data_IF_898709453699
#
_entry.id   IF_898709453699
#
_cell.length_a   1.000
_cell.length_b   1.000
_cell.length_c   1.000
_cell.angle_alpha   90.00
_cell.angle_beta   90.00
_cell.angle_gamma   90.00
#
_symmetry.space_group_name_H-M   'P 1'
#
loop_
_entity.id
_entity.type
_entity.pdbx_description
1 polymer ?
#
# COMPACT_ATOMS: atom_id res chain seq x y z
N UNK A 1 -8.86 -10.61 16.12
CA UNK A 1 -8.99 -9.54 15.36
C UNK A 1 -10.46 -10.38 14.49
N UNK A 2 -11.56 -9.23 14.45
CA UNK A 2 -12.41 -9.37 13.10
C UNK A 2 -11.79 -9.03 11.96
N UNK A 3 -12.06 -10.21 10.63
CA UNK A 3 -11.24 -9.76 9.15
C UNK A 3 -12.24 -8.93 9.00
N UNK A 4 -11.99 -7.31 9.43
CA UNK A 4 -12.56 -6.30 8.48
C UNK A 4 -11.81 -6.50 6.73
N UNK A 5 -12.84 -5.97 6.45
CA UNK A 5 -13.01 -6.12 4.56
C UNK A 5 -12.15 -5.10 4.22
N UNK A 6 -11.31 -5.61 3.34
CA UNK A 6 -10.55 -4.42 2.94
C UNK A 6 -11.30 -2.83 2.42
N UNK A 7 -12.52 -2.97 2.24
CA UNK A 7 -13.51 -1.77 2.22
C UNK A 7 -13.83 -0.95 3.76
N UNK A 8 -13.63 -1.65 4.70
CA UNK A 8 -13.73 -0.44 6.14
C UNK A 8 -12.24 -0.55 6.39
N UNK A 9 -11.36 -0.61 6.36
CA UNK A 9 -9.79 -0.28 6.40
C UNK A 9 -9.74 1.01 5.46
N UNK A 10 -10.49 1.04 4.15
CA UNK A 10 -10.18 2.56 3.00
C UNK A 10 -11.06 3.52 3.66
N UNK A 11 -12.61 3.02 4.52
CA UNK A 11 -13.59 3.64 4.71
C UNK A 11 -12.98 4.49 6.02
N UNK A 12 -12.40 3.69 7.23
CA UNK A 12 -12.07 4.32 7.98
C UNK A 12 -10.51 5.42 7.82
N UNK A 13 -10.07 4.93 7.02
CA UNK A 13 -8.61 6.12 6.50
C UNK A 13 -9.48 7.07 5.69
N UNK A 14 -10.53 6.94 5.26
CA UNK A 14 -10.65 8.10 4.24
C UNK A 14 -11.38 9.31 5.22
N UNK A 15 -12.89 9.20 5.81
CA UNK A 15 -13.21 9.54 7.47
C UNK A 15 -11.88 10.64 8.27
N UNK A 16 -10.58 9.45 8.44
CA UNK A 16 -9.95 10.48 9.00
C UNK A 16 -9.12 11.59 7.74
N UNK A 17 -8.77 11.64 6.85
CA UNK A 17 -8.10 12.37 5.85
C UNK A 17 -9.42 13.61 5.89
N UNK A 18 -10.61 12.95 5.44
CA UNK A 18 -11.57 14.38 5.61
C UNK A 18 -11.98 15.02 6.75
N UNK A 19 -11.74 14.12 8.12
CA UNK A 19 -11.88 15.65 9.11
C UNK A 19 -10.43 15.90 8.83
N UNK A 20 -9.34 15.85 8.98
CA UNK A 20 -8.23 16.41 8.91
C UNK A 20 -8.23 17.48 8.05
N UNK A 21 -8.58 17.29 6.84
CA UNK A 21 -9.20 18.72 5.85
C UNK A 21 -9.99 19.52 6.29
N UNK A 22 -11.15 19.23 6.86
CA UNK A 22 -12.17 19.73 7.79
C UNK A 22 -11.61 20.94 8.53
N UNK A 23 -11.02 20.09 9.31
CA UNK A 23 -10.18 20.84 10.76
C UNK A 23 -9.34 21.85 10.21
N UNK A 24 -8.58 21.50 9.23
CA UNK A 24 -7.29 22.22 8.51
C UNK A 24 -8.05 23.77 7.51
N UNK A 25 -9.51 23.30 7.35
CA UNK A 25 -9.56 24.47 6.63
C UNK A 25 -10.40 25.26 7.37
N UNK A 26 -10.47 25.39 8.55
CA UNK A 26 -11.53 25.99 9.73
C UNK A 26 -10.29 26.23 10.02
N UNK A 27 -9.41 25.49 10.74
CA UNK A 27 -8.43 26.12 11.44
C UNK A 27 -7.55 27.71 10.15
N UNK A 28 -7.38 27.24 9.05
CA UNK A 28 -7.18 28.21 7.84
C UNK A 28 -7.66 29.41 8.33
N UNK A 29 -9.27 29.34 8.36
CA UNK A 29 -9.93 30.72 8.38
C UNK A 29 -9.67 31.46 9.79
N UNK A 30 -9.43 30.94 10.56
CA UNK A 30 -9.03 31.60 11.74
C UNK A 30 -7.69 32.15 12.18
N UNK A 31 -6.72 31.83 10.75
CA UNK A 31 -5.92 32.73 10.95
C UNK A 31 -6.24 34.24 10.21
N UNK A 32 -7.29 34.56 10.21
CA UNK A 32 -7.96 35.63 9.71
C UNK A 32 -8.42 36.59 10.94
N UNK A 33 -8.45 35.97 11.82
CA UNK A 33 -9.25 36.49 13.38
C UNK A 33 -8.50 35.97 14.48
N UNK A 34 -7.50 35.34 14.59
CA UNK A 34 -6.03 34.96 15.54
C UNK A 34 -4.58 35.83 15.05
N UNK A 35 -4.45 36.88 15.44
CA UNK A 35 -3.16 37.72 15.78
C UNK A 35 -2.11 37.03 16.51
N UNK A 36 -1.77 35.53 16.14
CA UNK A 36 -1.07 34.77 16.50
C UNK A 36 0.72 34.34 15.27
N UNK A 37 1.46 34.78 15.42
CA UNK A 37 2.82 34.36 14.34
C UNK A 37 3.11 32.85 14.45
N UNK A 38 2.93 32.17 15.75
CA UNK A 38 3.09 30.91 15.77
C UNK A 38 2.18 29.87 14.96
N UNK A 39 1.08 30.62 15.72
CA UNK A 39 -0.36 29.83 14.99
C UNK A 39 -0.55 30.00 13.67
N UNK A 40 -0.32 31.47 13.07
CA UNK A 40 -0.24 31.54 11.46
C UNK A 40 0.59 31.13 11.14
N UNK A 41 2.04 30.37 11.32
CA UNK A 41 3.34 29.46 10.68
C UNK A 41 2.88 28.01 10.35
N UNK A 42 2.04 27.66 11.51
CA UNK A 42 1.81 26.02 11.56
C UNK A 42 0.50 26.08 10.99
N UNK A 43 -0.48 26.84 10.91
CA UNK A 43 -1.61 26.44 9.84
C UNK A 43 -0.48 26.43 8.29
N UNK A 44 -0.06 27.56 8.04
CA UNK A 44 0.77 27.81 6.89
C UNK A 44 1.28 26.34 6.36
N UNK A 45 1.98 26.50 6.84
CA UNK A 45 2.70 24.51 6.90
C UNK A 45 1.74 23.52 6.51
N UNK A 46 0.74 23.20 7.11
CA UNK A 46 -0.31 22.35 7.15
C UNK A 46 -0.76 22.81 6.01
N UNK A 47 -1.35 24.02 5.00
CA UNK A 47 -1.73 24.00 4.11
C UNK A 47 -0.90 24.07 2.90
N UNK A 48 0.32 24.65 2.45
CA UNK A 48 1.57 24.28 1.91
C UNK A 48 2.00 22.88 2.00
N UNK A 49 1.96 21.64 2.51
CA UNK A 49 2.27 20.63 2.61
C UNK A 49 1.16 19.61 2.69
N UNK A 50 -0.23 20.48 2.07
CA UNK A 50 -1.48 19.42 1.91
C UNK A 50 -1.36 18.52 0.78
N UNK A 51 -0.58 19.00 -0.32
CA UNK A 51 -0.31 18.06 -0.97
C UNK A 51 0.55 16.89 -1.01
N UNK A 52 1.25 16.60 -0.27
CA UNK A 52 2.57 15.48 0.41
C UNK A 52 1.56 14.84 1.29
N UNK A 53 1.01 15.63 1.99
CA UNK A 53 -0.30 15.11 2.97
C UNK A 53 -1.05 13.81 2.28
N UNK A 54 -1.63 14.22 0.81
CA UNK A 54 -2.08 13.44 -0.15
C UNK A 54 -1.60 12.67 -0.45
N UNK A 55 -0.26 13.05 -0.44
CA UNK A 55 0.75 11.87 -1.32
C UNK A 55 0.85 10.74 -1.08
N UNK A 56 1.19 10.91 0.90
CA UNK A 56 1.52 10.22 1.90
C UNK A 56 -0.03 8.87 2.06
N UNK A 57 -0.97 9.88 2.44
CA UNK A 57 -2.20 9.19 2.86
C UNK A 57 -2.37 8.12 1.26
N UNK A 58 -2.55 8.47 -0.10
CA UNK A 58 -2.38 7.48 -1.32
C UNK A 58 -1.50 6.80 -0.79
N UNK A 59 -0.14 6.33 -0.48
CA UNK A 59 1.06 5.68 -0.93
C UNK A 59 0.16 4.82 0.30
N UNK A 60 0.12 5.02 1.69
CA UNK A 60 -0.52 4.06 2.75
C UNK A 60 -1.68 3.19 2.60
N UNK A 61 -2.20 3.78 1.74
CA UNK A 61 -3.69 3.35 1.11
C UNK A 61 -3.27 1.85 0.38
N UNK A 62 -2.80 2.56 -0.90
CA UNK A 62 -1.92 1.53 -1.98
C UNK A 62 -1.28 0.74 -0.99
N UNK A 63 -0.24 1.16 -0.46
CA UNK A 63 0.73 -0.21 0.00
C UNK A 63 -0.07 -1.18 0.99
N UNK A 64 -0.85 -0.92 1.89
CA UNK A 64 -1.65 -1.39 2.51
C UNK A 64 -2.09 -2.64 2.35
N UNK A 65 -3.09 -2.26 1.34
CA UNK A 65 -3.89 -2.82 0.25
C UNK A 65 -2.96 -3.72 -0.55
N UNK A 66 -1.49 -3.53 -1.28
CA UNK A 66 -1.24 -4.49 -1.25
C UNK A 66 -0.38 -5.95 -0.56
N UNK A 67 -0.09 -5.16 0.35
CA UNK A 67 0.03 -6.49 1.87
C UNK A 67 -1.39 -7.17 2.58
N UNK A 68 -2.36 -6.57 2.07
CA UNK A 68 -3.21 -7.80 2.45
C UNK A 68 -3.37 -8.88 1.48
N UNK A 69 -2.98 -8.17 0.46
CA UNK A 69 -2.82 -9.59 -0.73
C UNK A 69 -1.88 -10.72 -0.41
N UNK A 70 -2.21 -12.15 -1.07
CA UNK A 70 -1.57 -13.34 -1.03
C UNK A 70 -0.63 -12.94 -2.22
N UNK A 71 0.65 -13.66 -2.14
CA UNK A 71 1.58 -13.92 -3.03
C UNK A 71 1.07 -14.59 -3.93
N UNK A 72 1.46 -14.11 -5.53
CA UNK A 72 2.18 -13.02 -5.41
C UNK A 72 2.14 -11.82 -5.57
N UNK A 73 0.55 -11.17 -5.59
CA UNK A 73 0.37 -9.48 -5.08
C UNK A 73 0.66 -8.57 -4.59
N UNK A 74 1.46 -9.33 -3.03
CA UNK A 74 1.83 -8.72 -1.92
C UNK A 74 2.84 -8.41 -2.10
N UNK A 75 4.17 -8.66 -3.52
CA UNK A 75 5.48 -8.14 -3.94
C UNK A 75 5.27 -7.15 -4.39
N UNK A 76 4.79 -5.69 -4.57
CA UNK A 76 4.49 -4.70 -5.00
C UNK A 76 4.82 -3.84 -3.70
N UNK A 77 4.56 -4.15 -2.46
CA UNK A 77 3.72 -3.84 -0.97
C UNK A 77 5.46 -2.92 -0.65
N UNK A 78 6.65 -3.84 -0.37
CA UNK A 78 7.50 -3.07 0.21
C UNK A 78 8.00 -2.06 -0.79
N UNK A 79 8.14 -1.97 -1.73
CA UNK A 79 8.27 -1.23 -3.16
C UNK A 79 7.90 0.41 -2.49
N UNK A 80 6.49 0.14 -2.67
CA UNK A 80 5.24 1.15 -2.43
C UNK A 80 5.38 1.63 -0.80
N UNK A 81 6.03 0.93 -0.07
CA UNK A 81 6.14 1.65 1.17
C UNK A 81 7.65 2.05 1.23
N UNK A 82 8.21 1.66 0.33
CA UNK A 82 9.70 2.61 0.61
C UNK A 82 9.68 3.79 0.09
N UNK A 83 8.37 3.97 -1.10
CA UNK A 83 8.34 5.33 -1.15
C UNK A 83 7.42 5.98 -0.91
N UNK A 84 6.54 5.39 0.21
CA UNK A 84 5.64 6.05 1.36
C UNK A 84 6.67 6.60 2.18
N UNK A 85 7.79 5.75 2.83
CA UNK A 85 8.65 6.30 3.80
C UNK A 85 9.60 7.53 3.48
N UNK A 86 9.83 7.58 1.77
CA UNK A 86 10.23 8.74 1.51
C UNK A 86 9.59 9.88 1.76
N UNK A 87 8.30 9.95 1.59
CA UNK A 87 7.33 11.22 1.58
C UNK A 87 7.28 11.23 3.15
N UNK A 88 7.04 10.86 4.00
CA UNK A 88 6.80 10.58 5.04
C UNK A 88 8.21 11.22 5.81
N UNK A 89 9.71 10.87 5.64
CA UNK A 89 10.66 11.48 5.85
C UNK A 89 10.87 13.17 5.41
N UNK A 90 10.46 13.23 4.11
CA UNK A 90 10.38 14.86 3.87
C UNK A 90 9.25 15.22 4.59
N UNK A 91 7.93 15.13 4.57
CA UNK A 91 7.13 15.83 5.45
C UNK A 91 7.92 16.04 6.76
N UNK A 92 8.50 14.82 7.56
CA UNK A 92 9.18 14.81 8.88
C UNK A 92 10.55 16.04 8.87
N UNK A 93 11.15 16.21 8.03
CA UNK A 93 12.12 17.02 7.49
C UNK A 93 11.71 18.46 7.55
N UNK A 94 10.49 18.94 6.87
CA UNK A 94 9.73 20.04 6.53
C UNK A 94 9.48 20.70 7.76
N UNK A 95 8.91 19.57 8.66
CA UNK A 95 7.99 20.04 10.29
C UNK A 95 9.50 20.48 10.63
N UNK A 96 10.47 19.74 10.83
CA UNK A 96 11.86 20.24 11.23
C UNK A 96 12.50 21.60 10.50
N UNK A 97 12.35 21.51 9.67
CA UNK A 97 12.53 23.30 8.95
C UNK A 97 11.51 24.01 9.68
N UNK A 98 10.45 23.79 9.80
CA UNK A 98 9.17 24.91 10.89
C UNK A 98 10.00 25.40 12.28
N UNK A 99 10.18 24.37 12.67
CA UNK A 99 10.47 23.89 14.29
C UNK A 99 12.15 25.28 14.25
N UNK A 100 12.31 24.74 13.03
CA UNK A 100 14.18 26.00 13.03
C UNK A 100 13.65 26.87 13.35
N UNK A 101 13.18 27.40 12.05
CA UNK A 101 12.14 28.99 12.01
C UNK A 101 11.54 29.59 13.00
N UNK A 102 10.85 28.86 14.19
CA UNK A 102 10.16 29.02 15.47
C UNK A 102 11.54 29.32 16.41
N UNK A 103 12.51 28.37 16.66
CA UNK A 103 13.08 28.02 17.60
C UNK A 103 14.53 28.49 17.89
N UNK A 104 15.04 29.16 17.15
CA UNK A 104 16.82 29.59 17.38
C UNK A 104 17.52 28.49 17.15
N UNK A 105 16.99 26.99 16.75
CA UNK A 105 17.45 25.72 16.92
C UNK A 105 18.44 25.35 16.14
N UNK A 106 19.84 25.15 16.40
CA UNK A 106 20.61 24.97 14.79
C UNK A 106 21.48 23.69 14.89
N UNK A 107 19.97 22.88 14.19
CA UNK A 107 21.13 21.14 14.51
C UNK A 107 20.86 20.92 12.77
N UNK A 108 21.61 20.39 12.26
CA UNK A 108 21.83 19.48 10.78
C UNK A 108 21.63 18.33 10.58
N UNK A 109 20.74 17.84 9.84
CA UNK A 109 20.27 16.55 9.70
C UNK A 109 21.10 16.23 8.50
N UNK A 110 21.67 14.96 8.43
CA UNK A 110 21.87 13.99 7.32
C UNK A 110 21.10 14.02 6.10
N UNK A 111 19.68 14.37 5.28
CA UNK A 111 19.01 13.78 5.64
C UNK A 111 19.02 13.02 4.32
N UNK A 112 20.03 13.27 3.46
CA UNK A 112 20.21 12.35 2.05
C UNK A 112 20.87 10.80 2.58
N UNK A 113 21.40 10.54 3.94
CA UNK A 113 21.53 9.63 4.13
C UNK A 113 20.44 8.69 4.66
N UNK A 114 19.51 9.80 5.73
CA UNK A 114 18.56 9.00 6.19
C UNK A 114 17.34 8.59 5.16
N UNK A 115 17.69 9.09 4.24
CA UNK A 115 16.55 8.69 2.64
C UNK A 115 16.95 7.80 2.39
N UNK A 116 17.96 7.22 2.00
CA UNK A 116 19.01 6.24 1.46
C UNK A 116 18.54 5.11 2.09
N UNK A 117 19.10 5.10 3.83
CA UNK A 117 18.89 4.07 4.55
C UNK A 117 17.83 3.65 4.92
N UNK A 118 16.47 4.54 4.93
CA UNK A 118 15.04 4.28 5.50
C UNK A 118 14.59 3.52 3.79
N UNK A 119 15.02 4.28 2.92
CA UNK A 119 14.61 3.62 1.70
C UNK A 119 14.74 1.89 1.24
N UNK A 120 16.34 2.00 2.07
CA UNK A 120 16.63 0.44 1.07
C UNK A 120 16.37 -0.27 2.66
N UNK A 121 16.09 0.20 3.67
CA UNK A 121 15.91 -0.55 5.29
C UNK A 121 14.20 -1.25 4.89
N UNK A 122 13.62 -0.32 4.52
CA UNK A 122 12.36 -0.84 4.27
C UNK A 122 11.60 -1.96 3.12
N UNK A 123 12.89 -1.73 2.30
CA UNK A 123 13.20 -2.64 0.99
C UNK A 123 13.29 -4.12 1.42
N UNK A 124 14.09 -4.05 2.30
CA UNK A 124 14.99 -5.23 2.41
C UNK A 124 13.71 -6.33 3.87
N UNK A 125 13.36 -5.38 4.89
CA UNK A 125 12.49 -5.62 5.63
C UNK A 125 11.44 -6.39 5.24
N UNK A 126 10.50 -5.54 4.24
CA UNK A 126 9.30 -5.51 3.65
C UNK A 126 9.54 -7.27 2.91
N UNK A 127 10.68 -7.12 2.11
CA UNK A 127 10.92 -8.59 1.30
C UNK A 127 11.03 -9.62 2.27
N UNK A 128 11.84 -9.64 3.62
CA UNK A 128 12.13 -10.73 4.43
C UNK A 128 11.00 -11.26 5.03
N UNK A 129 9.76 -10.09 5.35
CA UNK A 129 8.43 -10.20 5.69
C UNK A 129 7.72 -11.31 4.71
N UNK A 130 7.89 -11.02 3.55
CA UNK A 130 6.85 -11.78 2.81
C UNK A 130 7.65 -12.84 2.49
N UNK A 131 9.20 -13.13 2.63
CA UNK A 131 9.63 -14.81 1.98
C UNK A 131 9.18 -15.30 3.55
N UNK A 132 9.48 -14.91 4.92
CA UNK A 132 9.42 -15.36 6.35
C UNK A 132 7.37 -16.29 6.13
N UNK A 133 6.88 -15.04 5.75
CA UNK A 133 5.58 -15.59 5.55
C UNK A 133 5.19 -16.65 4.57
N UNK A 134 6.01 -16.62 3.30
CA UNK A 134 5.47 -18.00 2.83
C UNK A 134 5.91 -18.88 3.12
N UNK A 135 6.98 -18.78 3.35
CA UNK A 135 7.62 -20.23 4.16
C UNK A 135 7.22 -20.93 5.25
N UNK A 136 6.68 -19.95 6.42
CA UNK A 136 5.83 -20.62 7.40
C UNK A 136 4.62 -21.26 6.87
N UNK A 137 4.14 -21.01 5.43
CA UNK A 137 2.74 -21.53 5.18
C UNK A 137 2.98 -22.60 4.77
N UNK A 138 4.11 -22.80 4.30
CA UNK A 138 4.59 -24.41 3.34
C UNK A 138 4.78 -25.00 4.35
N UNK A 139 5.14 -24.94 5.29
CA UNK A 139 6.27 -25.92 6.49
C UNK A 139 5.12 -26.62 7.26
N UNK A 140 3.69 -25.35 7.41
CA UNK A 140 2.75 -25.75 7.98
C UNK A 140 1.78 -27.03 7.42
N UNK A 141 2.08 -27.05 6.12
CA UNK A 141 1.47 -27.97 5.21
C UNK A 141 2.38 -29.95 5.25
N UNK A 142 3.34 -29.14 5.59
CA UNK A 142 4.35 -30.87 5.50
C UNK A 142 4.18 -31.26 6.89
N UNK A 143 4.16 -30.61 7.62
CA UNK A 143 4.47 -30.89 9.25
C UNK A 143 5.48 -31.15 9.84
N UNK A 144 6.58 -30.45 8.89
CA UNK A 144 8.12 -30.60 9.64
C UNK A 144 8.53 -29.87 10.42
N UNK A 145 8.60 -30.01 11.64
CA UNK A 145 9.24 -29.44 13.01
C UNK A 145 10.93 -29.95 12.74
N UNK A 146 11.39 -29.34 11.12
CA UNK A 146 12.94 -29.16 11.43
C UNK A 146 13.42 -28.06 11.56
N UNK A 147 14.67 -28.05 11.94
CA UNK A 147 15.79 -26.65 12.38
C UNK A 147 15.62 -26.45 10.95
N UNK A 148 15.75 -25.11 10.43
CA UNK A 148 15.37 -24.41 9.21
C UNK A 148 17.30 -24.04 8.88
N UNK A 149 17.75 -25.03 8.35
CA UNK A 149 19.47 -24.73 7.64
C UNK A 149 19.53 -23.65 7.01
N UNK A 150 20.61 -22.74 6.72
CA UNK A 150 20.71 -21.91 5.88
C UNK A 150 20.63 -22.11 4.20
N UNK A 151 21.21 -23.63 4.10
CA UNK A 151 21.41 -24.21 2.71
C UNK A 151 19.75 -24.38 2.32
N UNK A 152 19.00 -24.66 3.23
CA UNK A 152 17.83 -24.84 2.70
C UNK A 152 16.54 -23.75 2.36
N UNK A 153 16.95 -22.59 2.90
CA UNK A 153 16.63 -21.20 2.59
C UNK A 153 16.65 -20.83 1.28
N UNK A 154 17.69 -21.11 0.47
CA UNK A 154 17.90 -21.34 -0.77
C UNK A 154 17.07 -21.48 -2.07
N UNK A 155 16.92 -23.04 -1.54
CA UNK A 155 16.13 -24.06 -2.14
C UNK A 155 14.84 -23.72 -2.31
N UNK A 156 14.37 -23.20 -0.96
CA UNK A 156 13.25 -22.94 -1.07
C UNK A 156 12.47 -22.06 -1.18
N UNK A 157 13.43 -20.78 -1.59
CA UNK A 157 13.43 -19.43 -2.47
C UNK A 157 13.52 -20.08 -3.87
N UNK A 158 14.37 -20.70 -4.26
CA UNK A 158 14.13 -21.44 -5.62
C UNK A 158 12.60 -21.81 -5.65
N UNK A 159 12.57 -22.96 -5.28
CA UNK A 159 10.91 -23.35 -5.59
C UNK A 159 10.05 -22.80 -5.20
N UNK A 160 10.16 -21.62 -4.20
CA UNK A 160 9.09 -20.28 -3.68
C UNK A 160 9.03 -19.58 -5.38
N UNK A 161 10.26 -19.36 -5.98
CA UNK A 161 9.83 -18.40 -7.21
C UNK A 161 9.75 -19.17 -8.56
N UNK A 162 10.39 -20.49 -8.45
CA UNK A 162 9.51 -21.82 -9.49
C UNK A 162 7.76 -21.99 -9.39
N UNK A 163 7.52 -21.96 -7.96
CA UNK A 163 5.83 -21.97 -8.38
C UNK A 163 5.06 -20.66 -8.02
N UNK A 164 5.67 -19.65 -8.45
CA UNK A 164 5.30 -17.88 -8.55
C UNK A 164 5.15 -17.75 -10.13
N UNK A 165 6.18 -18.19 -10.50
CA UNK A 165 6.11 -18.50 -12.17
C UNK A 165 5.13 -19.24 -12.62
N UNK A 166 4.83 -19.80 -12.34
CA UNK A 166 4.05 -21.57 -12.77
C UNK A 166 2.23 -20.87 -12.59
N UNK A 167 2.23 -20.38 -11.29
CA UNK A 167 0.91 -19.61 -11.16
C UNK A 167 0.78 -18.72 -11.84
N UNK A 168 1.24 -17.51 -11.54
CA UNK A 168 1.20 -16.49 -12.82
C UNK A 168 1.09 -16.53 -14.25
N UNK A 169 2.02 -18.08 -14.90
CA UNK A 169 1.46 -18.32 -16.00
C UNK A 169 0.23 -18.95 -16.19
N UNK A 170 -0.80 -19.71 -15.49
CA UNK A 170 -1.87 -20.82 -15.14
C UNK A 170 -2.50 -19.66 -15.61
N UNK A 171 -2.11 -18.40 -14.59
CA UNK A 171 -3.67 -17.80 -14.06
C UNK A 171 -3.91 -16.86 -15.23
N UNK A 172 -2.93 -16.86 -16.73
CA UNK A 172 -3.05 -16.10 -17.78
C UNK A 172 -3.57 -16.65 -18.54
N UNK A 173 -2.97 -18.03 -18.93
CA UNK A 173 -4.14 -19.42 -19.86
C UNK A 173 -4.97 -19.45 -19.69
N UNK A 174 -5.59 -19.53 -18.18
CA UNK A 174 -7.70 -19.29 -17.96
C UNK A 174 -8.17 -18.39 -18.00
N UNK A 175 -7.54 -16.88 -18.38
CA UNK A 175 -8.26 -16.10 -18.65
C UNK A 175 -8.36 -16.22 -20.39
N UNK A 176 -7.75 -16.33 -21.23
CA UNK A 176 -7.21 -16.67 -22.25
C UNK A 176 -8.56 -17.69 -22.43
N UNK A 177 -8.44 -19.20 -22.24
CA UNK A 177 -9.70 -19.82 -22.65
C UNK A 177 -10.59 -19.48 -22.08
N UNK A 178 -11.06 -18.74 -21.24
CA UNK A 178 -12.39 -18.11 -20.57
C UNK A 178 -12.97 -16.96 -21.68
N UNK A 179 -11.63 -16.50 -21.65
CA UNK A 179 -12.02 -15.85 -23.32
C UNK A 179 -12.37 -15.94 -24.16
N UNK A 180 -11.89 -17.40 -25.14
CA UNK A 180 -12.40 -17.79 -26.18
C UNK A 180 -13.29 -18.33 -25.95
N UNK A 181 -14.01 -18.99 -24.62
CA UNK A 181 -14.85 -19.65 -24.80
C UNK A 181 -16.34 -18.99 -24.40
N UNK A 182 -16.49 -17.85 -24.33
CA UNK A 182 -17.36 -16.01 -24.18
C UNK A 182 -17.68 -16.26 -25.68
N UNK A 183 -16.85 -16.26 -26.80
CA UNK A 183 -16.78 -15.79 -28.10
C UNK A 183 -17.35 -17.19 -28.91
N UNK A 184 -17.44 -18.17 -28.53
CA UNK A 184 -18.11 -19.17 -29.15
C UNK A 184 -19.55 -19.77 -28.74
N UNK A 185 -20.54 -19.20 -27.92
CA UNK A 185 -21.73 -18.88 -27.50
C UNK A 185 -22.57 -19.04 -28.57
N UNK A 186 -22.92 -19.83 -29.11
CA UNK A 186 -24.29 -19.37 -30.06
C UNK A 186 -25.33 -18.80 -29.61
N UNK A 187 -25.66 -17.81 -30.16
CA UNK A 187 -26.62 -16.93 -30.17
C UNK A 187 -27.78 -17.84 -30.20
N UNK A 188 -28.82 -18.29 -29.00
CA UNK A 188 -30.09 -19.05 -29.22
C UNK A 188 -31.21 -18.35 -29.94
N UNK A 189 -31.09 -18.95 -31.06
CA UNK A 189 -32.33 -18.65 -32.46
C UNK A 189 -33.97 -19.02 -31.48
N UNK A 190 -34.76 -17.80 -31.09
CA UNK A 190 -35.55 -18.25 -30.12
C UNK A 190 -36.87 -17.90 -31.80
N UNK A 191 -37.24 -19.79 -31.49
CA UNK A 191 -38.13 -20.24 -32.75
C UNK A 191 -39.70 -19.97 -31.85
N UNK A 192 -40.13 -19.05 -32.25
CA UNK A 192 -41.57 -18.53 -31.92
C UNK A 192 -42.85 -19.67 -32.83
N UNK A 193 -43.23 -20.51 -31.99
CA UNK A 193 -44.25 -20.97 -31.96
C UNK A 193 -45.40 -20.62 -32.15
N UNK A 194 -45.66 -20.18 -33.18
CA UNK A 194 -47.18 -19.29 -33.63
C UNK A 194 -48.09 -20.45 -33.51
N UNK A 195 -49.03 -20.91 -32.60
CA UNK A 195 -50.41 -21.80 -32.32
C UNK A 195 -51.76 -21.01 -32.82
N UNK A 196 -51.51 -20.82 -33.82
CA UNK A 196 -53.11 -20.88 -34.91
C UNK A 196 -54.02 -21.92 -33.98
N UNK A 197 -55.20 -21.43 -34.18
CA UNK A 197 -56.81 -21.77 -34.19
C UNK A 197 -56.74 -22.83 -33.16
N UNK A 198 -58.02 -23.52 -32.65
CA UNK A 198 -59.35 -22.90 -32.79
C UNK A 198 -60.29 -22.83 -31.24
#
# INVERSE_FOLDING_TARGET
>A
MKKSSVLSIIFSKAIGILAFLILLAIAKVLTNYIDNSVYNSVINFLFDNLLLALIIFFFALVSEIFWEFKLPFNLPAPILSAALSSYIITYIYRLFLLIKSLTYFELELPIDLIYMIAFIGVIIIGYSIIVAKAVKKDGKKEGIKKEVEWKDVGKQFKLFMYNLGKKANKSTKEKEVKKKRKKRKPKKVIEKVETTKS
#
